data_IF_272131949199
#
_entry.id   IF_272131949199
#
_cell.length_a   1.000
_cell.length_b   1.000
_cell.length_c   1.000
_cell.angle_alpha   90.00
_cell.angle_beta   90.00
_cell.angle_gamma   90.00
#
_symmetry.space_group_name_H-M   'P 1'
#
loop_
_entity.id
_entity.type
_entity.pdbx_description
1 polymer ?
#
# COMPACT_ATOMS: atom_id res chain seq x y z
N UNK A 1 21.38 -27.19 -6.06
CA UNK A 1 20.88 -26.12 -6.84
C UNK A 1 21.69 -24.67 -6.29
N UNK A 2 21.78 -23.61 -7.17
CA UNK A 2 22.25 -22.59 -6.32
C UNK A 2 20.78 -21.59 -6.23
N UNK A 3 20.49 -21.39 -4.44
CA UNK A 3 19.57 -21.28 -3.71
C UNK A 3 19.99 -19.26 -4.17
N UNK A 4 19.27 -18.73 -4.82
CA UNK A 4 18.99 -17.79 -5.37
C UNK A 4 18.40 -16.91 -4.15
N UNK A 5 18.90 -16.78 -3.19
CA UNK A 5 18.32 -16.04 -2.00
C UNK A 5 18.24 -14.29 -2.06
N UNK A 6 17.59 -13.80 -0.78
CA UNK A 6 17.70 -12.48 -0.79
C UNK A 6 18.53 -11.62 -1.18
N UNK A 7 19.60 -11.91 -0.69
CA UNK A 7 21.47 -11.65 -1.38
C UNK A 7 21.78 -11.37 -2.63
N UNK A 8 21.15 -12.19 -3.31
CA UNK A 8 21.69 -12.30 -4.55
C UNK A 8 21.01 -11.71 -5.42
N UNK A 9 19.47 -11.51 -5.32
CA UNK A 9 18.43 -10.70 -5.82
C UNK A 9 18.08 -9.29 -6.07
N UNK A 10 19.18 -8.97 -4.71
CA UNK A 10 19.67 -7.63 -4.26
C UNK A 10 20.49 -7.01 -5.23
N UNK A 11 21.58 -7.97 -5.19
CA UNK A 11 22.57 -7.64 -6.29
C UNK A 11 22.37 -7.36 -7.53
N UNK A 12 21.45 -8.20 -8.13
CA UNK A 12 20.82 -7.87 -9.77
C UNK A 12 20.06 -6.66 -9.88
N UNK A 13 19.35 -6.72 -8.77
CA UNK A 13 18.43 -5.45 -8.57
C UNK A 13 19.22 -3.74 -8.64
N UNK A 14 20.35 -4.29 -7.87
CA UNK A 14 21.23 -3.24 -7.74
C UNK A 14 21.99 -2.88 -9.42
N UNK A 15 22.01 -4.28 -10.06
CA UNK A 15 22.75 -3.93 -11.13
C UNK A 15 21.87 -3.10 -12.63
N UNK A 16 20.83 -3.63 -12.33
CA UNK A 16 19.66 -2.73 -12.89
C UNK A 16 19.45 -1.51 -12.58
N UNK A 17 19.59 -1.37 -11.90
CA UNK A 17 19.08 0.06 -11.14
C UNK A 17 20.87 0.88 -11.51
N UNK A 18 21.53 0.41 -11.75
CA UNK A 18 22.65 0.85 -12.23
C UNK A 18 22.60 1.41 -14.05
N UNK A 19 22.26 0.50 -14.73
CA UNK A 19 22.13 0.33 -15.87
C UNK A 19 21.03 1.23 -16.32
N UNK A 20 19.74 1.41 -15.54
CA UNK A 20 19.01 2.14 -15.90
C UNK A 20 18.30 3.15 -14.83
N UNK A 21 19.07 3.56 -13.91
CA UNK A 21 18.97 4.34 -13.33
C UNK A 21 18.02 4.86 -12.11
N UNK A 22 18.01 4.89 -10.68
CA UNK A 22 17.10 4.62 -9.47
C UNK A 22 15.85 5.34 -9.95
N UNK A 23 15.78 6.75 -10.54
CA UNK A 23 14.71 7.68 -10.70
C UNK A 23 13.87 6.70 -12.14
N UNK A 24 14.27 5.88 -13.17
CA UNK A 24 13.18 5.11 -13.41
C UNK A 24 12.80 3.73 -13.22
N UNK A 25 13.79 3.30 -12.28
CA UNK A 25 12.88 1.84 -11.29
C UNK A 25 12.26 2.82 -10.44
N UNK A 26 12.23 3.87 -9.74
CA UNK A 26 11.22 4.49 -8.93
C UNK A 26 9.74 4.74 -9.53
N UNK A 27 9.93 5.34 -10.78
CA UNK A 27 9.05 5.79 -11.30
C UNK A 27 8.03 4.54 -11.98
N UNK A 28 8.24 3.36 -11.94
CA UNK A 28 8.09 2.12 -13.01
C UNK A 28 7.48 1.20 -11.45
N UNK A 29 7.92 1.55 -10.64
CA UNK A 29 7.89 0.95 -9.28
C UNK A 29 6.58 1.50 -8.40
N UNK A 30 6.58 3.13 -8.67
CA UNK A 30 5.38 3.67 -7.84
C UNK A 30 4.28 3.64 -9.16
N UNK A 31 4.35 3.52 -10.29
CA UNK A 31 3.15 3.11 -11.46
C UNK A 31 2.51 1.89 -10.71
N UNK A 32 3.39 0.67 -10.68
CA UNK A 32 2.49 -0.64 -10.22
C UNK A 32 2.10 -0.74 -8.91
N UNK A 33 3.09 -0.05 -8.13
CA UNK A 33 2.57 0.20 -6.60
C UNK A 33 1.19 0.88 -6.64
N UNK A 34 0.76 2.13 -7.43
CA UNK A 34 -0.46 2.54 -7.68
C UNK A 34 -1.57 1.45 -8.15
N UNK A 35 -1.18 1.07 -9.18
CA UNK A 35 -2.02 0.07 -9.38
C UNK A 35 -2.43 -1.38 -9.02
N UNK A 36 -1.65 -1.72 -8.29
CA UNK A 36 -1.49 -2.99 -7.41
C UNK A 36 -2.08 -2.63 -5.92
N UNK A 37 -2.21 -1.28 -5.70
CA UNK A 37 -3.44 -0.41 -4.45
C UNK A 37 -4.57 -0.63 -5.16
N UNK A 38 -4.91 0.04 -5.99
CA UNK A 38 -5.99 0.26 -6.47
C UNK A 38 -6.83 -1.47 -6.84
N UNK A 39 -6.36 -1.91 -7.49
CA UNK A 39 -6.31 -3.61 -7.40
C UNK A 39 -6.81 -4.18 -6.42
N UNK A 40 -6.29 -4.30 -5.05
CA UNK A 40 -6.42 -4.41 -4.06
C UNK A 40 -7.36 -3.99 -3.05
N UNK A 41 -8.06 -2.59 -3.03
CA UNK A 41 -8.94 -2.46 -3.31
C UNK A 41 -10.11 -2.49 -3.72
N UNK A 42 -10.34 -2.31 -4.84
CA UNK A 42 -11.42 -2.91 -5.70
C UNK A 42 -11.36 -4.66 -5.56
N UNK A 43 -11.13 -5.52 -5.04
CA UNK A 43 -11.04 -6.87 -4.10
C UNK A 43 -11.93 -6.58 -2.77
N UNK A 44 -11.55 -5.73 -1.99
CA UNK A 44 -12.04 -5.43 -0.94
C UNK A 44 -12.84 -5.00 -0.61
N UNK A 45 -13.38 -3.94 -1.66
CA UNK A 45 -14.73 -3.53 -1.96
C UNK A 45 -15.80 -4.55 -2.37
N UNK A 46 -15.16 -5.48 -3.67
CA UNK A 46 -16.21 -6.87 -3.99
C UNK A 46 -16.35 -7.88 -3.42
N UNK A 47 -15.29 -7.79 -2.40
CA UNK A 47 -15.70 -8.60 -1.17
C UNK A 47 -16.88 -7.85 0.48
N UNK A 48 -16.35 -6.80 0.82
CA UNK A 48 -17.59 -6.54 1.83
C UNK A 48 -19.05 -6.16 1.11
N UNK A 49 -19.05 -5.90 0.11
CA UNK A 49 -20.43 -6.02 -0.94
C UNK A 49 -21.04 -7.20 -0.68
N UNK A 50 -20.78 -8.37 -0.09
CA UNK A 50 -20.98 -9.46 -0.65
C UNK A 50 -21.48 -9.98 1.08
N UNK A 51 -20.89 -9.47 2.10
CA UNK A 51 -20.95 -9.88 3.57
C UNK A 51 -20.49 -8.87 4.34
N UNK A 52 -21.75 -8.18 4.66
CA UNK A 52 -21.33 -7.36 6.23
C UNK A 52 -20.73 -7.24 6.66
N UNK A 53 -19.66 -6.52 6.88
CA UNK A 53 -19.07 -6.07 8.79
C UNK A 53 -18.11 -4.97 8.40
N UNK A 54 -19.36 -4.12 8.69
CA UNK A 54 -18.84 -2.49 9.34
C UNK A 54 -17.69 -2.20 10.21
N UNK A 55 -16.47 -1.43 10.00
CA UNK A 55 -15.46 -0.44 10.44
C UNK A 55 -15.55 0.45 10.29
N UNK A 56 -16.32 1.55 11.13
CA UNK A 56 -16.41 3.09 10.91
C UNK A 56 -15.01 3.44 11.56
N UNK A 57 -13.97 3.94 10.61
CA UNK A 57 -13.03 4.71 11.26
C UNK A 57 -13.11 5.50 12.32
N UNK A 58 -12.43 4.87 13.47
CA UNK A 58 -12.83 5.54 14.65
C UNK A 58 -11.58 7.25 14.40
N UNK A 59 -12.68 7.90 14.29
CA UNK A 59 -12.34 9.27 13.93
C UNK A 59 -12.15 9.81 15.86
N UNK A 60 -10.99 9.69 16.13
CA UNK A 60 -10.50 10.08 16.78
C UNK A 60 -10.28 11.79 17.00
N UNK A 61 -11.29 12.67 17.58
CA UNK A 61 -10.78 13.98 17.88
C UNK A 61 -12.41 14.82 18.03
N UNK A 62 -13.00 14.42 18.51
CA UNK A 62 -13.81 15.71 19.02
C UNK A 62 -15.52 15.76 19.50
N UNK A 63 -15.19 15.59 21.12
CA UNK A 63 -15.79 15.02 21.99
C UNK A 63 -15.52 15.25 23.46
N UNK A 64 -15.01 17.00 23.38
CA UNK A 64 -15.35 17.58 24.53
C UNK A 64 -16.02 18.89 24.71
N UNK A 65 -17.55 18.79 24.72
CA UNK A 65 -18.56 19.61 25.04
C UNK A 65 -19.14 18.61 26.04
N UNK A 66 -18.99 19.50 27.47
CA UNK A 66 -20.66 19.65 27.75
C UNK A 66 -20.59 21.13 28.49
N UNK A 67 -21.73 21.32 28.04
CA UNK A 67 -22.81 22.65 29.75
C UNK A 67 -22.80 24.13 28.62
N UNK A 68 -23.84 24.03 27.49
CA UNK A 68 -24.49 25.28 27.64
C UNK A 68 -26.08 24.97 27.96
N UNK A 69 -26.14 24.89 29.45
CA UNK A 69 -28.11 24.91 29.62
C UNK A 69 -28.39 25.69 30.70
N UNK A 70 -29.01 26.85 29.60
CA UNK A 70 -29.46 27.71 30.93
C UNK A 70 -30.06 27.22 32.18
#
# INVERSE_FOLDING_TARGET
MPDIGLPELLIILGILVLLFGAGRVAELGGALGRAVREFRQAIREERDEEGGASMPEANGGDQARPGFQH
#
